data_IF_580861602259
#
_entry.id   IF_580861602259
#
_cell.length_a   1.000
_cell.length_b   1.000
_cell.length_c   1.000
_cell.angle_alpha   90.00
_cell.angle_beta   90.00
_cell.angle_gamma   90.00
#
_symmetry.space_group_name_H-M   'P 1'
#
loop_
_entity.id
_entity.type
_entity.pdbx_description
1 polymer ?
#
# COMPACT_ATOMS: atom_id res chain seq x y z
N UNK A 1 15.11 3.02 13.04
CA UNK A 1 14.64 4.23 11.65
C UNK A 1 13.93 4.94 12.45
N UNK A 2 13.73 6.57 12.48
CA UNK A 2 13.07 7.71 13.00
C UNK A 2 11.19 6.94 12.37
N UNK A 3 11.13 7.47 13.15
CA UNK A 3 8.95 6.75 12.93
C UNK A 3 8.79 8.35 11.90
N UNK A 4 7.70 7.83 10.69
CA UNK A 4 7.43 8.80 10.10
C UNK A 4 6.18 9.54 10.83
N UNK A 5 5.92 10.70 9.99
CA UNK A 5 5.28 11.87 10.35
C UNK A 5 3.67 11.64 10.21
N UNK A 6 2.55 11.24 11.02
CA UNK A 6 1.57 11.45 10.89
C UNK A 6 0.76 11.38 9.33
N UNK A 7 1.13 12.71 9.30
CA UNK A 7 0.55 13.05 7.39
C UNK A 7 1.51 12.15 6.32
N UNK A 8 2.77 11.90 6.53
CA UNK A 8 3.42 11.13 5.38
C UNK A 8 3.37 9.79 5.68
N UNK A 9 3.00 8.81 7.18
CA UNK A 9 2.30 7.64 7.22
C UNK A 9 0.69 7.41 6.45
N UNK A 10 -0.33 9.04 6.06
CA UNK A 10 -1.39 8.83 5.56
C UNK A 10 -1.31 8.63 4.20
N UNK A 11 -0.21 9.43 3.53
CA UNK A 11 0.06 9.97 2.72
C UNK A 11 0.47 8.11 2.02
N UNK A 12 1.45 7.61 2.70
CA UNK A 12 1.79 6.11 2.27
C UNK A 12 0.51 4.80 2.77
N UNK A 13 -0.23 5.47 3.22
CA UNK A 13 -1.28 4.01 3.37
C UNK A 13 -2.21 4.10 2.26
N UNK A 14 -2.74 5.63 1.78
CA UNK A 14 -3.33 6.65 0.87
C UNK A 14 -3.04 5.70 -0.84
N UNK A 15 -1.11 5.85 -0.67
CA UNK A 15 -0.49 5.39 -2.05
C UNK A 15 -0.72 4.02 -1.75
N UNK A 16 -0.43 2.66 -0.86
CA UNK A 16 -0.96 1.43 -0.87
C UNK A 16 -2.33 0.92 -1.37
N UNK A 17 -3.22 2.11 -0.88
CA UNK A 17 -4.50 1.21 -0.97
C UNK A 17 -4.78 1.61 -2.52
N UNK A 18 -4.22 2.71 -3.37
CA UNK A 18 -4.20 3.07 -4.54
C UNK A 18 -3.95 1.98 -5.40
N UNK A 19 -2.41 1.75 -5.37
CA UNK A 19 -2.22 0.59 -5.81
C UNK A 19 -2.42 -0.43 -5.94
N UNK A 20 -3.23 -0.79 -4.52
CA UNK A 20 -3.88 -2.10 -4.74
C UNK A 20 -5.14 -1.92 -5.72
N UNK A 21 -6.19 -0.82 -5.53
CA UNK A 21 -7.24 -0.88 -6.00
C UNK A 21 -6.76 -0.91 -7.72
N UNK A 22 -5.66 0.19 -8.23
CA UNK A 22 -5.23 0.13 -9.45
C UNK A 22 -5.25 -1.33 -10.21
N UNK A 23 -4.77 -2.07 -9.48
CA UNK A 23 -4.13 -3.26 -9.81
C UNK A 23 -5.31 -4.36 -9.85
N UNK A 24 -6.56 -4.05 -8.81
CA UNK A 24 -7.63 -4.85 -9.00
C UNK A 24 -8.45 -4.53 -10.03
N UNK A 25 -8.32 -3.03 -10.30
CA UNK A 25 -8.80 -2.66 -12.05
C UNK A 25 -8.08 -2.84 -13.04
N UNK A 26 -6.90 -2.66 -13.17
CA UNK A 26 -6.36 -3.72 -14.11
C UNK A 26 -6.19 -5.29 -14.39
N UNK A 27 -6.37 -5.78 -13.67
CA UNK A 27 -6.50 -6.55 -13.81
C UNK A 27 -7.98 -7.94 -14.07
N UNK A 28 -8.32 -7.06 -14.13
CA UNK A 28 -10.31 -7.24 -14.39
C UNK A 28 -10.32 -6.70 -15.84
N UNK A 29 -9.58 -5.73 -16.49
CA UNK A 29 -9.58 -5.28 -17.93
C UNK A 29 -8.77 -5.68 -18.73
N UNK A 30 -7.55 -6.42 -17.90
CA UNK A 30 -6.39 -7.04 -18.51
C UNK A 30 -5.48 -8.30 -18.46
N UNK A 31 -5.50 -9.65 -19.13
CA UNK A 31 -4.74 -10.44 -18.62
C UNK A 31 -3.07 -10.12 -18.35
N UNK A 32 -3.26 -9.40 -17.05
CA UNK A 32 -1.83 -9.72 -16.78
C UNK A 32 -1.42 -11.02 -16.41
N UNK A 33 0.04 -11.36 -16.73
CA UNK A 33 1.15 -12.43 -16.19
C UNK A 33 0.64 -12.53 -14.83
N UNK A 34 0.95 -13.62 -13.95
CA UNK A 34 0.33 -14.08 -13.15
C UNK A 34 1.25 -13.37 -11.78
N UNK A 35 3.06 -13.20 -12.36
CA UNK A 35 4.16 -12.81 -11.96
C UNK A 35 3.74 -10.99 -11.95
N UNK A 36 3.26 -10.19 -12.90
CA UNK A 36 2.67 -9.26 -12.71
C UNK A 36 1.87 -8.93 -11.79
N UNK A 37 0.61 -9.33 -11.41
CA UNK A 37 -0.38 -9.68 -10.55
C UNK A 37 -0.01 -9.42 -9.30
N UNK A 38 0.63 -10.69 -9.06
CA UNK A 38 1.21 -10.81 -7.95
C UNK A 38 2.23 -9.60 -7.32
N UNK A 39 3.19 -8.63 -7.83
CA UNK A 39 3.83 -8.13 -7.81
C UNK A 39 3.26 -6.45 -7.31
N UNK A 40 2.49 -6.02 -8.09
CA UNK A 40 1.56 -5.22 -7.87
C UNK A 40 0.78 -5.25 -6.65
N UNK A 41 0.25 -6.28 -6.38
CA UNK A 41 -0.70 -7.04 -5.03
C UNK A 41 0.57 -6.72 -3.88
N UNK A 42 1.52 -7.30 -4.05
CA UNK A 42 3.06 -7.30 -3.20
C UNK A 42 3.31 -6.39 -2.35
N UNK A 43 3.22 -5.03 -3.60
CA UNK A 43 3.95 -3.99 -3.53
C UNK A 43 2.52 -3.04 -2.77
N UNK A 44 1.39 -3.14 -2.85
CA UNK A 44 0.30 -2.48 -2.43
C UNK A 44 0.62 -2.97 -0.87
N UNK A 45 0.70 -4.25 -0.51
CA UNK A 45 0.44 -5.08 0.49
C UNK A 45 1.92 -4.01 1.28
N UNK A 46 3.36 -4.37 0.70
CA UNK A 46 4.45 -3.51 1.18
C UNK A 46 4.74 -2.00 1.48
N UNK A 47 3.73 -1.26 0.93
CA UNK A 47 3.54 0.28 1.22
C UNK A 47 2.86 0.13 2.77
N UNK A 48 1.25 -0.32 2.67
CA UNK A 48 0.73 -0.46 3.98
C UNK A 48 1.63 -1.34 5.56
N UNK A 49 2.02 -2.21 5.21
CA UNK A 49 3.12 -2.72 6.39
C UNK A 49 3.75 -1.54 6.54
N UNK A 50 4.59 -1.19 5.72
CA UNK A 50 5.65 0.18 6.27
C UNK A 50 5.01 1.09 6.53
N UNK A 51 3.94 1.66 6.15
CA UNK A 51 3.11 2.64 6.89
C UNK A 51 2.67 2.44 8.01
N UNK A 52 2.00 1.11 8.44
CA UNK A 52 1.46 0.35 9.94
C UNK A 52 2.47 0.18 10.98
N UNK A 53 3.54 0.07 10.04
CA UNK A 53 4.82 -0.54 11.44
C UNK A 53 5.63 1.20 11.49
N UNK A 54 5.85 1.72 10.49
CA UNK A 54 6.91 2.89 9.96
C UNK A 54 5.86 4.05 11.07
N UNK A 55 4.57 4.06 10.61
CA UNK A 55 3.40 5.50 11.18
C UNK A 55 3.53 5.56 12.41
N UNK A 56 3.49 7.21 12.50
CA UNK A 56 3.01 7.44 14.11
C UNK A 56 1.45 7.35 13.69
N UNK A 57 0.92 6.04 14.00
CA UNK A 57 -0.70 6.55 14.33
C UNK A 57 -0.52 6.17 15.96
N UNK A 58 -1.24 7.47 16.23
CA UNK A 58 -1.73 7.56 17.74
C UNK A 58 -3.13 6.81 17.38
N UNK A 59 -2.92 5.92 18.05
CA UNK A 59 -3.80 4.83 18.81
C UNK A 59 -4.95 5.33 19.79
N UNK A 60 -5.90 5.91 19.76
CA UNK A 60 -6.74 6.20 20.45
C UNK A 60 -6.83 5.20 21.50
N UNK A 61 -5.94 5.20 22.83
CA UNK A 61 -6.30 4.58 24.20
C UNK A 61 -7.19 5.47 24.81
#
# INVERSE_FOLDING_TARGET
MKKTTKRKSLLLLSAGMFVIATAQVATHYSELTDLAKGSFIGIGIGLLLTALFFGDFKTAQ
#
